data_IF_823620821893
#
_entry.id   IF_823620821893
#
_cell.length_a   1.000
_cell.length_b   1.000
_cell.length_c   1.000
_cell.angle_alpha   90.00
_cell.angle_beta   90.00
_cell.angle_gamma   90.00
#
_symmetry.space_group_name_H-M   'P 1'
#
loop_
_entity.id
_entity.type
_entity.pdbx_description
1 polymer ?
#
# COMPACT_ATOMS: atom_id res chain seq x y z
N UNK A 1 6.68 12.45 -4.59
CA UNK A 1 6.83 11.85 -3.45
C UNK A 1 5.36 11.46 -2.73
N UNK A 2 4.78 12.34 -2.83
CA UNK A 2 3.53 12.28 -1.58
C UNK A 2 2.17 11.90 -2.02
N UNK A 3 2.06 11.54 -3.41
CA UNK A 3 1.57 10.92 -4.70
C UNK A 3 1.57 9.22 -4.23
N UNK A 4 2.98 9.31 -4.62
CA UNK A 4 2.98 7.31 -3.81
C UNK A 4 2.98 7.00 -2.54
N UNK A 5 3.01 8.25 -1.63
CA UNK A 5 1.90 7.63 0.15
C UNK A 5 0.49 7.83 0.01
N UNK A 6 0.05 8.27 -1.02
CA UNK A 6 -1.41 8.84 -0.51
C UNK A 6 -2.35 7.22 -1.80
N UNK A 7 -1.53 7.59 -2.82
CA UNK A 7 -1.88 5.75 -3.24
C UNK A 7 -2.51 5.11 -2.67
N UNK A 8 -1.69 4.22 -1.86
CA UNK A 8 -2.05 2.38 -1.50
C UNK A 8 -2.58 3.57 -0.07
N UNK A 9 -2.48 4.70 0.80
CA UNK A 9 -3.68 5.07 2.33
C UNK A 9 -5.26 5.41 1.51
N UNK A 10 -5.21 6.01 -0.02
CA UNK A 10 -6.55 5.74 -0.06
C UNK A 10 -7.03 5.25 -0.69
N UNK A 11 -6.41 4.15 -1.13
CA UNK A 11 -7.11 2.50 -1.38
C UNK A 11 -7.14 2.01 0.04
N UNK A 12 -6.38 1.95 1.17
CA UNK A 12 -6.54 1.49 2.47
C UNK A 12 -8.05 1.97 2.46
N UNK A 13 -8.08 3.29 2.86
CA UNK A 13 -9.44 3.80 3.45
C UNK A 13 -10.28 3.43 2.60
N UNK A 14 -10.50 3.96 1.16
CA UNK A 14 -11.84 3.03 0.29
C UNK A 14 -12.48 1.55 0.46
N UNK A 15 -10.98 0.79 0.83
CA UNK A 15 -11.62 -1.00 1.44
C UNK A 15 -12.31 -0.37 2.98
N UNK A 16 -11.97 0.29 3.46
CA UNK A 16 -12.38 0.35 5.18
C UNK A 16 -13.79 1.23 5.08
N UNK A 17 -14.09 1.78 4.18
CA UNK A 17 -15.43 3.32 4.11
C UNK A 17 -16.36 2.64 3.37
N UNK A 18 -17.68 2.57 3.71
CA UNK A 18 -19.17 1.95 2.99
C UNK A 18 -18.90 3.12 1.69
N UNK A 19 -19.43 2.70 1.06
CA UNK A 19 -20.21 3.10 -0.36
C UNK A 19 -20.66 4.88 -0.36
N UNK A 20 -21.47 5.10 0.58
CA UNK A 20 -22.23 6.46 1.02
C UNK A 20 -20.98 7.69 1.12
N UNK A 21 -19.97 6.84 2.13
CA UNK A 21 -18.81 7.47 2.73
C UNK A 21 -17.82 7.54 1.50
N UNK A 22 -17.15 6.92 0.47
CA UNK A 22 -16.34 7.22 -0.11
C UNK A 22 -16.12 8.64 -0.74
N UNK A 23 -17.06 9.18 -1.29
CA UNK A 23 -17.15 10.71 -1.44
C UNK A 23 -16.15 11.74 -0.40
N UNK A 24 -16.59 11.66 0.45
CA UNK A 24 -15.86 12.35 1.71
C UNK A 24 -14.57 11.62 1.93
N UNK A 25 -14.33 10.64 2.03
CA UNK A 25 -12.69 10.17 2.06
C UNK A 25 -11.64 10.43 0.46
N UNK A 26 -12.42 10.48 -0.28
CA UNK A 26 -11.81 11.57 -1.35
C UNK A 26 -11.84 12.55 -1.23
N UNK A 27 -12.78 13.57 -1.32
CA UNK A 27 -12.47 14.79 -0.72
C UNK A 27 -11.28 15.53 0.66
N UNK A 28 -11.48 14.47 1.47
CA UNK A 28 -10.57 14.42 2.81
C UNK A 28 -9.04 14.06 1.89
N UNK A 29 -8.84 13.10 1.42
CA UNK A 29 -7.83 12.65 1.06
C UNK A 29 -6.75 13.70 -0.22
N UNK A 30 -7.77 14.16 -1.48
CA UNK A 30 -7.26 15.17 -2.26
C UNK A 30 -6.57 16.03 -1.42
N UNK A 31 -7.59 16.96 -0.39
CA UNK A 31 -7.61 18.02 0.22
C UNK A 31 -6.16 18.09 1.29
N UNK A 32 -6.03 16.96 1.65
CA UNK A 32 -4.87 16.56 2.75
C UNK A 32 -3.50 16.38 1.36
N UNK A 33 -3.82 16.07 0.52
CA UNK A 33 -2.94 16.13 -0.81
C UNK A 33 -1.81 17.27 -1.38
N UNK A 34 -3.26 17.96 -1.71
CA UNK A 34 -2.58 19.59 -2.09
C UNK A 34 -2.38 20.60 -1.09
N UNK A 35 -2.96 20.27 0.14
CA UNK A 35 -2.18 21.36 1.25
C UNK A 35 -0.56 21.09 1.57
N UNK A 36 -0.38 19.76 1.57
CA UNK A 36 0.95 19.22 1.98
C UNK A 36 1.86 19.53 0.59
N UNK A 37 1.05 19.49 -0.76
CA UNK A 37 1.98 19.80 -1.99
C UNK A 37 2.02 21.80 -1.93
N UNK A 38 0.91 22.28 -1.23
CA UNK A 38 1.46 23.93 -1.06
C UNK A 38 2.84 24.22 -0.29
N UNK A 39 2.33 23.24 1.23
CA UNK A 39 3.15 23.76 2.55
C UNK A 39 4.90 23.48 1.81
N UNK A 40 4.77 22.21 0.98
CA UNK A 40 6.15 21.99 0.36
C UNK A 40 6.85 23.42 -0.83
N UNK A 41 5.72 23.69 -1.12
CA UNK A 41 6.18 24.71 -2.41
C UNK A 41 6.52 25.82 -1.65
N UNK A 42 5.94 26.43 -0.60
CA UNK A 42 5.94 27.52 0.30
C UNK A 42 7.43 27.92 0.29
N UNK A 43 7.31 26.61 1.57
CA UNK A 43 8.42 26.10 2.41
C UNK A 43 9.96 25.70 1.84
N UNK A 44 10.31 25.58 0.62
CA UNK A 44 11.21 25.35 -0.06
C UNK A 44 12.19 24.28 0.83
N UNK A 45 12.08 23.48 1.62
CA UNK A 45 13.08 22.79 2.88
C UNK A 45 12.44 21.22 2.93
N UNK A 46 13.50 20.35 2.26
CA UNK A 46 13.64 19.12 1.87
C UNK A 46 13.21 18.75 3.47
N UNK A 47 14.11 18.81 4.65
CA UNK A 47 13.50 18.32 5.69
C UNK A 47 11.98 18.39 5.82
N UNK A 48 11.30 19.36 5.57
CA UNK A 48 9.63 19.23 5.98
C UNK A 48 9.08 18.96 5.02
N UNK A 49 9.77 18.14 3.54
CA UNK A 49 9.02 17.17 3.13
C UNK A 49 8.85 16.27 4.00
N UNK A 50 10.36 15.66 3.94
CA UNK A 50 10.74 14.31 4.53
C UNK A 50 9.87 13.95 5.62
N UNK A 51 9.42 15.00 6.22
CA UNK A 51 8.70 14.88 7.57
C UNK A 51 7.12 14.54 7.23
N UNK A 52 6.79 15.31 6.07
CA UNK A 52 5.61 15.00 6.19
C UNK A 52 5.24 13.87 5.34
N UNK A 53 6.20 13.35 4.95
CA UNK A 53 6.27 12.40 3.85
C UNK A 53 5.91 11.00 4.60
N UNK A 54 6.78 11.07 5.85
CA UNK A 54 7.20 10.09 7.03
C UNK A 54 5.63 9.83 7.83
N UNK A 55 5.24 11.08 8.12
CA UNK A 55 3.51 10.98 8.44
C UNK A 55 2.94 10.51 7.75
N UNK A 56 2.81 10.83 6.67
CA UNK A 56 1.62 10.25 5.98
C UNK A 56 1.94 8.55 5.59
N UNK A 57 3.32 8.13 5.13
CA UNK A 57 3.71 6.57 5.23
C UNK A 57 3.44 5.67 6.67
N UNK A 58 3.69 6.31 7.83
CA UNK A 58 3.75 5.44 9.09
C UNK A 58 1.69 5.69 9.01
N UNK A 59 1.22 6.09 8.87
CA UNK A 59 -0.38 6.62 8.64
C UNK A 59 -0.91 5.55 8.11
N UNK A 60 -0.08 5.15 6.90
CA UNK A 60 -0.82 4.22 5.84
C UNK A 60 -0.41 2.91 6.45
N UNK A 61 0.40 2.44 6.69
CA UNK A 61 1.20 1.16 7.67
C UNK A 61 0.43 0.99 9.15
N UNK A 62 0.25 1.64 9.57
CA UNK A 62 -0.42 1.63 11.18
C UNK A 62 -1.48 1.03 10.79
N UNK A 63 -2.26 2.21 9.51
CA UNK A 63 -4.14 1.76 9.57
C UNK A 63 -4.05 0.15 8.66
N UNK A 64 -3.50 -0.54 7.94
CA UNK A 64 -2.69 -1.60 7.39
C UNK A 64 -2.99 -2.53 8.65
N UNK A 65 -1.67 -2.76 9.31
CA UNK A 65 -1.73 -3.23 10.55
C UNK A 65 -3.12 -3.26 11.31
N UNK A 66 -3.49 -2.30 11.73
CA UNK A 66 -4.71 -2.19 11.76
C UNK A 66 -5.78 -3.18 11.24
N UNK A 67 -6.21 -2.90 10.33
CA UNK A 67 -7.37 -4.03 9.34
C UNK A 67 -7.04 -5.00 9.14
N UNK A 68 -5.28 -5.38 8.95
CA UNK A 68 -5.06 -6.83 8.85
C UNK A 68 -5.00 -7.53 10.72
N UNK A 69 -5.16 -6.70 11.78
CA UNK A 69 -5.02 -7.35 13.06
C UNK A 69 -6.87 -7.24 13.62
N UNK A 70 -7.81 -6.49 12.80
CA UNK A 70 -8.93 -6.81 13.32
C UNK A 70 -9.91 -7.92 12.34
N UNK A 71 -9.07 -8.54 10.97
CA UNK A 71 -9.69 -9.02 10.13
C UNK A 71 -9.00 -10.53 10.95
N UNK A 72 -7.74 -10.76 11.63
CA UNK A 72 -7.65 -11.87 12.28
C UNK A 72 -8.31 -12.35 13.48
N UNK A 73 -8.53 -11.33 14.04
CA UNK A 73 -9.66 -11.65 15.26
C UNK A 73 -10.92 -11.96 15.56
N UNK A 74 -11.83 -11.00 13.63
CA UNK A 74 -12.98 -11.74 13.55
C UNK A 74 -12.80 -13.12 12.65
N UNK A 75 -12.04 -13.43 12.20
CA UNK A 75 -11.84 -14.90 11.48
C UNK A 75 -11.68 -15.89 12.54
N UNK A 76 -10.85 -15.74 13.91
CA UNK A 76 -11.22 -16.96 15.08
C UNK A 76 -12.52 -17.07 15.50
N UNK A 77 -13.05 -15.85 15.37
CA UNK A 77 -15.03 -15.78 15.56
C UNK A 77 -15.49 -17.06 14.90
N UNK A 78 -15.46 -16.81 13.36
CA UNK A 78 -16.61 -16.76 12.46
C UNK A 78 -16.13 -18.61 11.81
N UNK A 79 -15.19 -18.97 12.10
CA UNK A 79 -14.54 -19.70 11.06
C UNK A 79 -13.92 -21.10 11.54
N UNK A 80 -14.48 -22.22 12.16
CA UNK A 80 -14.25 -23.22 12.69
C UNK A 80 -14.45 -24.32 11.81
N UNK A 81 -15.23 -24.12 10.89
CA UNK A 81 -15.67 -25.44 9.99
C UNK A 81 -14.90 -25.36 8.77
N UNK A 82 -14.39 -24.00 7.84
CA UNK A 82 -13.45 -24.25 6.42
C UNK A 82 -12.23 -23.52 6.50
N UNK A 83 -11.26 -23.98 7.41
CA UNK A 83 -10.33 -22.94 8.36
C UNK A 83 -8.96 -22.95 7.75
N UNK A 84 -8.59 -24.08 6.94
CA UNK A 84 -7.22 -24.56 6.76
C UNK A 84 -6.28 -23.43 5.50
N UNK A 85 -7.04 -22.68 4.52
CA UNK A 85 -6.54 -22.23 3.64
C UNK A 85 -7.02 -20.95 4.14
N UNK A 86 -7.68 -20.56 5.19
CA UNK A 86 -8.09 -18.82 5.21
C UNK A 86 -7.08 -18.70 6.42
N UNK A 87 -6.12 -19.59 7.16
CA UNK A 87 -5.12 -19.36 7.78
C UNK A 87 -3.97 -18.96 7.68
N UNK A 88 -3.73 -19.71 6.20
CA UNK A 88 -2.17 -20.07 5.98
C UNK A 88 -2.60 -18.67 4.89
N UNK A 89 -3.42 -17.59 4.27
CA UNK A 89 -3.52 -16.75 3.53
C UNK A 89 -3.64 -15.38 4.47
N UNK A 90 -3.82 -15.36 5.40
CA UNK A 90 -3.54 -14.27 6.80
C UNK A 90 -2.05 -14.21 7.52
N UNK A 91 -1.73 -15.64 7.39
CA UNK A 91 -0.29 -15.07 8.16
C UNK A 91 0.44 -14.29 6.79
N UNK A 92 0.34 -14.79 5.41
CA UNK A 92 1.38 -14.40 4.73
C UNK A 92 1.11 -12.91 4.66
N UNK A 93 -0.32 -12.38 4.72
CA UNK A 93 -0.52 -11.06 4.94
C UNK A 93 -0.17 -10.24 6.06
N UNK A 94 -0.09 -10.92 6.88
CA UNK A 94 0.66 -10.33 7.92
C UNK A 94 1.80 -10.31 7.75
N UNK A 95 2.93 -11.15 7.40
CA UNK A 95 4.37 -11.29 6.97
C UNK A 95 4.84 -10.02 6.16
N UNK A 96 4.15 -10.25 5.14
CA UNK A 96 3.97 -9.17 4.25
C UNK A 96 3.93 -7.39 4.33
N UNK A 97 3.28 -7.39 5.28
CA UNK A 97 3.00 -6.29 6.21
C UNK A 97 3.98 -6.13 7.06
N UNK A 98 4.61 -6.73 7.96
CA UNK A 98 5.59 -6.67 8.37
C UNK A 98 7.30 -5.88 7.54
N UNK A 99 7.01 -7.20 6.61
CA UNK A 99 8.38 -6.75 6.10
C UNK A 99 7.86 -5.89 5.16
N UNK A 100 6.92 -4.77 4.68
CA UNK A 100 6.68 -3.52 4.47
C UNK A 100 7.06 -2.58 5.08
N UNK A 101 6.88 -3.04 6.54
CA UNK A 101 6.97 -1.72 7.19
C UNK A 101 8.44 -1.34 7.63
N UNK A 102 9.44 -2.99 8.05
CA UNK A 102 10.56 -2.83 8.24
C UNK A 102 11.33 -2.13 6.77
N UNK A 103 10.93 -2.51 5.95
CA UNK A 103 11.77 -2.06 4.79
C UNK A 103 11.02 -0.44 4.95
N UNK A 104 10.51 0.23 4.67
CA UNK A 104 9.60 1.60 5.30
C UNK A 104 10.91 2.13 6.22
N UNK A 105 11.22 1.62 7.41
CA UNK A 105 12.03 2.31 8.05
C UNK A 105 13.53 2.25 7.87
N UNK A 106 13.71 1.14 7.13
CA UNK A 106 14.97 1.29 6.88
C UNK A 106 15.55 2.27 5.28
N UNK A 107 13.96 2.29 5.03
CA UNK A 107 14.51 3.36 4.09
C UNK A 107 14.70 4.90 4.67
N UNK A 108 13.71 5.17 5.57
CA UNK A 108 13.81 6.54 6.30
C UNK A 108 15.14 6.56 6.98
N UNK A 109 15.77 5.58 7.85
CA UNK A 109 17.00 5.58 8.16
C UNK A 109 18.11 5.85 7.34
N UNK A 110 17.87 5.69 5.89
CA UNK A 110 19.04 6.06 4.41
C UNK A 110 18.77 7.43 4.66
N UNK A 111 17.55 7.74 4.61
CA UNK A 111 17.33 8.94 4.10
C UNK A 111 17.92 10.32 5.54
N UNK A 112 17.94 9.50 7.14
CA UNK A 112 18.37 10.13 7.79
C UNK A 112 20.01 10.43 7.28
N UNK A 113 20.56 9.54 7.47
CA UNK A 113 22.05 9.24 7.09
C UNK A 113 22.68 10.21 5.46
N UNK A 114 21.99 10.33 4.53
CA UNK A 114 22.05 11.08 3.57
C UNK A 114 21.98 12.47 3.74
N UNK A 115 20.52 12.98 4.40
CA UNK A 115 20.69 14.47 5.19
C UNK A 115 22.14 14.65 5.78
N UNK A 116 21.97 13.95 7.15
CA UNK A 116 23.32 13.92 7.97
C UNK A 116 24.50 14.23 7.60
N UNK A 117 25.03 13.30 6.68
CA UNK A 117 26.27 13.08 6.20
C UNK A 117 26.40 13.89 4.81
N UNK A 118 25.25 14.42 4.03
CA UNK A 118 25.74 14.94 2.51
C UNK A 118 26.96 15.98 2.23
N UNK A 119 28.00 16.18 2.96
CA UNK A 119 29.40 16.76 2.50
C UNK A 119 30.29 15.32 2.58
N UNK A 120 29.93 14.45 3.73
CA UNK A 120 30.72 13.24 3.57
C UNK A 120 30.44 12.49 2.32
N UNK A 121 29.52 11.92 2.48
CA UNK A 121 29.17 11.69 1.33
C UNK A 121 29.83 11.66 -0.47
N UNK A 122 29.21 13.58 -0.02
CA UNK A 122 29.99 14.33 -1.60
C UNK A 122 31.28 14.24 -1.62
N UNK A 123 32.09 14.32 -1.05
CA UNK A 123 33.78 14.00 -0.93
C UNK A 123 34.25 12.69 -1.47
N UNK A 124 33.32 11.73 -0.50
CA UNK A 124 33.74 10.40 -1.01
C UNK A 124 33.09 10.02 -2.08
N UNK A 125 32.11 10.38 -2.85
CA UNK A 125 31.89 10.19 -4.35
C UNK A 125 32.72 10.72 -5.33
N UNK A 126 33.27 12.14 -4.92
CA UNK A 126 34.50 12.86 -5.49
C UNK A 126 35.71 11.86 -5.92
N UNK A 127 35.38 11.10 -4.62
CA UNK A 127 37.14 10.00 -4.33
C UNK A 127 37.10 8.80 -4.70
N UNK A 128 36.14 7.91 -5.07
CA UNK A 128 35.82 6.85 -5.40
C UNK A 128 35.41 6.56 -6.88
N UNK A 129 34.76 7.39 -7.53
CA UNK A 129 34.61 7.48 -9.18
C UNK A 129 33.53 6.96 -9.22
N UNK A 130 32.95 6.64 -10.66
CA UNK A 130 31.96 5.05 -11.10
C UNK A 130 32.65 4.10 -10.93
N UNK A 131 32.22 3.20 -11.19
CA UNK A 131 30.84 2.69 -10.40
C UNK A 131 30.28 2.69 -9.04
N UNK A 132 30.99 2.69 -8.04
CA UNK A 132 30.77 2.67 -6.53
C UNK A 132 30.20 4.21 -6.42
N UNK A 133 30.62 5.14 -6.92
CA UNK A 133 29.66 6.63 -6.71
C UNK A 133 28.27 6.33 -6.89
N UNK A 134 27.75 5.79 -7.97
CA UNK A 134 26.45 5.14 -7.57
C UNK A 134 26.10 4.43 -6.18
N UNK A 135 26.73 3.40 -5.65
CA UNK A 135 26.13 2.98 -4.61
C UNK A 135 25.97 3.30 -3.21
N UNK A 136 27.24 4.97 -3.12
CA UNK A 136 27.43 5.81 -2.51
C UNK A 136 25.65 6.63 -2.54
N UNK A 137 25.45 6.77 -3.48
CA UNK A 137 23.99 7.40 -3.50
C UNK A 137 23.00 6.92 -2.55
N UNK A 138 23.19 7.29 -1.81
CA UNK A 138 21.98 6.55 -0.65
C UNK A 138 20.97 7.53 -0.57
N UNK A 139 20.74 8.93 -1.24
CA UNK A 139 19.60 9.20 -2.07
C UNK A 139 18.55 8.69 -2.99
N UNK A 140 19.48 7.34 -3.52
CA UNK A 140 18.97 6.59 -4.81
C UNK A 140 18.24 5.21 -3.73
N UNK A 141 19.02 4.75 -3.17
CA UNK A 141 18.79 3.31 -2.36
C UNK A 141 16.79 3.63 -1.26
N UNK A 142 17.08 5.20 -0.59
CA UNK A 142 16.13 5.59 -0.12
C UNK A 142 14.72 5.16 -1.41
N UNK A 143 15.09 5.76 -2.63
CA UNK A 143 13.87 5.96 -3.26
C UNK A 143 13.66 4.22 -3.51
N UNK A 144 14.19 3.57 -3.70
CA UNK A 144 14.31 1.91 -3.93
C UNK A 144 13.37 1.83 -2.99
N UNK A 145 14.05 1.43 -1.88
CA UNK A 145 13.31 0.98 -0.67
C UNK A 145 12.15 1.46 -0.43
N UNK A 146 11.88 2.76 -0.46
CA UNK A 146 10.41 2.86 -0.67
C UNK A 146 9.34 2.72 -1.54
N UNK A 147 10.03 2.60 -2.53
CA UNK A 147 8.79 1.83 -4.11
C UNK A 147 8.68 0.48 -3.38
N UNK A 148 10.12 0.13 -2.75
CA UNK A 148 9.50 -2.07 -2.77
C UNK A 148 8.86 -1.46 -1.47
N UNK A 149 8.43 -1.24 -0.57
CA UNK A 149 7.56 -1.01 0.53
C UNK A 149 6.30 -0.41 0.04
N UNK A 150 6.10 0.45 -0.53
CA UNK A 150 4.47 0.95 -1.33
C UNK A 150 4.13 -0.31 -2.14
N UNK A 151 4.84 -0.88 -2.63
CA UNK A 151 4.58 -2.09 -4.01
C UNK A 151 3.71 -3.34 -2.77
N UNK A 152 4.47 -3.65 -1.67
CA UNK A 152 4.26 -4.60 -0.48
C UNK A 152 2.76 -4.40 0.05
N UNK A 153 2.46 -2.66 0.30
CA UNK A 153 1.27 -2.37 0.77
C UNK A 153 0.78 -2.47 -0.07
N UNK A 154 0.58 -1.97 -1.52
CA UNK A 154 -0.63 -2.63 -2.43
C UNK A 154 -0.86 -3.76 -2.49
N UNK A 155 0.32 -5.21 -2.66
CA UNK A 155 0.01 -6.38 -2.86
C UNK A 155 -1.12 -6.52 -1.43
N UNK A 156 -0.80 -6.57 -0.09
CA UNK A 156 -1.80 -6.61 0.81
C UNK A 156 -2.83 -6.18 1.09
N UNK A 157 -3.10 -5.05 0.12
CA UNK A 157 -4.00 -4.52 -0.04
C UNK A 157 -5.18 -5.23 -1.18
N UNK A 158 -4.71 -5.45 -2.37
CA UNK A 158 -5.09 -6.78 -3.03
C UNK A 158 -5.67 -7.95 -2.48
N UNK A 159 -4.62 -8.48 -2.00
CA UNK A 159 -5.09 -9.71 -1.49
C UNK A 159 -6.23 -9.57 0.25
N UNK A 160 -6.33 -8.74 0.35
CA UNK A 160 -7.41 -8.07 0.68
C UNK A 160 -8.45 -7.83 0.82
N UNK A 161 -8.27 -7.51 -0.48
CA UNK A 161 -9.71 -6.80 -1.46
C UNK A 161 -10.60 -8.34 -2.20
N UNK A 162 -9.71 -9.55 -2.46
CA UNK A 162 -9.99 -10.97 -3.17
C UNK A 162 -10.72 -11.33 -2.81
N UNK A 163 -12.05 -10.92 -1.85
CA UNK A 163 -12.55 -11.26 -0.66
C UNK A 163 -14.17 -10.09 -1.63
N UNK A 164 -14.42 -10.60 -3.18
CA UNK A 164 -15.96 -11.44 -2.85
C UNK A 164 -16.49 -12.06 -4.09
N UNK A 165 -15.24 -11.83 -4.98
CA UNK A 165 -15.51 -12.76 -6.34
C UNK A 165 -15.85 -14.56 -6.15
N UNK A 166 -15.37 -15.27 -5.42
CA UNK A 166 -15.22 -16.87 -5.80
C UNK A 166 -15.89 -17.11 -4.27
N UNK A 167 -17.37 -16.96 -4.37
CA UNK A 167 -18.23 -17.74 -3.95
C UNK A 167 -19.28 -18.23 -4.56
N UNK A 168 -19.34 -18.42 -6.20
CA UNK A 168 -20.02 -19.49 -6.63
C UNK A 168 -19.86 -20.87 -5.75
N UNK A 169 -20.81 -21.61 -5.68
CA UNK A 169 -20.91 -22.13 -5.08
C UNK A 169 -20.01 -23.90 -5.47
N UNK A 170 -19.54 -24.14 -5.02
CA UNK A 170 -18.92 -25.85 -5.55
C UNK A 170 -19.66 -26.56 -6.08
N UNK A 171 -20.08 -25.58 -7.40
CA UNK A 171 -21.04 -26.76 -8.94
C UNK A 171 -19.60 -27.78 -9.36
N UNK A 172 -19.59 -29.54 -8.23
CA UNK A 172 -19.19 -30.11 -9.39
C UNK A 172 -19.08 -30.19 -10.64
N UNK A 173 -18.96 -29.01 -11.53
CA UNK A 173 -19.10 -29.84 -13.23
C UNK A 173 -18.04 -29.39 -14.03
N UNK A 174 -16.81 -30.40 -14.10
CA UNK A 174 -16.06 -30.80 -14.95
C UNK A 174 -15.21 -30.09 -15.69
N UNK A 175 -13.62 -30.08 -15.20
CA UNK A 175 -13.01 -30.02 -16.11
C UNK A 175 -12.78 -29.04 -17.63
N UNK A 176 -12.64 -27.92 -17.81
CA UNK A 176 -11.60 -27.66 -19.21
C UNK A 176 -11.85 -25.99 -19.15
N UNK A 177 -10.40 -25.61 -18.44
CA UNK A 177 -10.68 -24.38 -18.59
C UNK A 177 -9.51 -24.09 -19.75
N UNK A 178 -10.12 -23.80 -21.03
CA UNK A 178 -9.44 -22.96 -22.11
C UNK A 178 -8.59 -21.80 -21.71
N UNK A 179 -7.01 -21.53 -22.13
CA UNK A 179 -6.42 -20.34 -21.79
C UNK A 179 -7.25 -19.54 -22.61
N UNK A 180 -7.86 -18.61 -22.46
CA UNK A 180 -8.32 -17.23 -23.80
C UNK A 180 -8.03 -16.33 -22.75
N UNK A 181 -6.83 -15.67 -23.98
CA UNK A 181 -6.49 -14.31 -23.64
C UNK A 181 -6.86 -13.42 -23.93
N UNK A 182 -6.73 -12.10 -22.71
CA UNK A 182 -6.70 -10.91 -22.51
C UNK A 182 -7.91 -10.29 -22.73
N UNK A 183 -8.36 -9.37 -21.58
CA UNK A 183 -8.79 -8.11 -22.20
C UNK A 183 -8.78 -7.40 -20.34
N UNK A 184 -7.76 -6.61 -19.87
CA UNK A 184 -7.71 -5.92 -19.06
C UNK A 184 -8.99 -4.46 -19.27
N UNK A 185 -10.29 -4.73 -18.55
CA UNK A 185 -11.31 -4.01 -18.50
C UNK A 185 -11.62 -3.83 -17.06
N UNK A 186 -11.25 -2.79 -16.39
CA UNK A 186 -11.26 -1.88 -15.13
C UNK A 186 -13.28 -2.13 -15.14
N UNK A 187 -13.30 -2.54 -13.74
CA UNK A 187 -14.95 -2.81 -13.67
C UNK A 187 -15.17 -1.09 -12.84
N UNK A 188 -16.11 -0.71 -13.89
CA UNK A 188 -17.10 0.66 -12.82
C UNK A 188 -17.90 -0.35 -12.21
N UNK A 189 -18.35 -0.42 -11.06
CA UNK A 189 -19.12 -0.84 -10.28
C UNK A 189 -20.40 -0.95 -10.67
N UNK A 190 -21.36 -1.84 -10.07
CA UNK A 190 -22.58 -1.90 -10.28
C UNK A 190 -23.29 -1.87 -9.00
N UNK A 191 -22.92 -0.24 -8.94
CA UNK A 191 -24.41 -0.02 -8.38
C UNK A 191 -25.96 -0.89 -9.31
N UNK A 192 -26.28 -1.61 -8.98
CA UNK A 192 -27.77 -2.55 -9.56
C UNK A 192 -27.77 -4.02 -9.58
N UNK A 193 -28.22 -4.29 -8.30
CA UNK A 193 -28.91 -5.58 -8.19
C UNK A 193 -30.02 -5.58 -6.93
N UNK A 194 -30.77 -5.14 -7.06
CA UNK A 194 -31.89 -5.01 -5.55
C UNK A 194 -32.86 -4.92 -6.44
N UNK A 195 -33.68 -4.99 -7.67
CA UNK A 195 -34.95 -4.70 -8.31
C UNK A 195 -35.13 -5.71 -9.27
N UNK A 196 -34.76 -7.41 -8.82
CA UNK A 196 -35.66 -8.21 -9.59
C UNK A 196 -36.42 -9.06 -8.90
N UNK A 197 -37.34 -9.12 -7.96
CA UNK A 197 -37.83 -10.12 -7.08
C UNK A 197 -38.77 -9.27 -6.63
N UNK A 198 -40.31 -8.76 -7.73
CA UNK A 198 -41.45 -8.77 -7.68
C UNK A 198 -41.91 -9.04 -9.01
N UNK A 199 -42.16 -10.40 -9.34
CA UNK A 199 -43.40 -10.26 -9.95
C UNK A 199 -43.81 -12.03 -9.74
#
# INVERSE_FOLDING_TARGET
MFLAAMAPLYRLLLINTPPNNQSRVTIYAVSTLLSCSAIHIYLDNITVHGFIFAVMVLSAVLLAIRIVKSKNAGTDASTQASGAGKLEKYEIISRLTGAGAGLFVLAYFFWLIDVGFCRQLDNLRRQVGLPWGLLLELHGWWHVLSGIAAYMVLVVVDLTSDKEDCSCGEDNRNKHWEVTKGQYSWPVGPMICQLQQSK
#
